data_IF_498890226305
#
_entry.id   IF_498890226305
#
_cell.length_a   1.000
_cell.length_b   1.000
_cell.length_c   1.000
_cell.angle_alpha   90.00
_cell.angle_beta   90.00
_cell.angle_gamma   90.00
#
_symmetry.space_group_name_H-M   'P 1'
#
loop_
_entity.id
_entity.type
_entity.pdbx_description
1 polymer ?
#
# COMPACT_ATOMS: atom_id res chain seq x y z
N UNK A 1 6.26 -3.90 4.99
CA UNK A 1 6.16 -2.84 4.42
C UNK A 1 7.05 -2.18 3.84
N UNK A 2 7.13 -1.19 2.75
CA UNK A 2 8.10 -0.85 1.64
C UNK A 2 8.65 0.49 1.75
N UNK A 3 10.17 1.12 2.41
CA UNK A 3 10.48 2.57 2.68
C UNK A 3 11.40 2.54 1.05
N UNK A 4 11.06 4.06 0.81
CA UNK A 4 11.54 4.88 -0.14
C UNK A 4 11.73 6.15 0.39
N UNK A 5 13.20 6.82 -0.37
CA UNK A 5 13.49 7.84 0.01
C UNK A 5 15.68 8.15 0.08
N UNK A 6 16.08 6.69 0.49
CA UNK A 6 17.46 6.69 0.95
C UNK A 6 18.09 6.77 -0.83
N UNK A 7 19.05 7.70 -0.80
CA UNK A 7 19.69 8.11 -2.24
C UNK A 7 20.88 6.92 -2.00
N UNK A 8 20.23 5.73 -2.36
CA UNK A 8 21.59 4.74 -2.49
C UNK A 8 21.30 4.09 -4.23
N UNK A 9 22.19 3.27 -4.36
CA UNK A 9 22.37 2.41 -5.62
C UNK A 9 21.35 1.23 -5.15
N UNK A 10 20.93 0.46 -6.41
CA UNK A 10 19.96 -0.92 -5.87
C UNK A 10 20.39 -2.22 -5.75
N UNK A 11 21.45 -2.10 -4.67
CA UNK A 11 22.56 -2.93 -4.19
C UNK A 11 22.09 -3.70 -3.24
N UNK A 12 22.25 -5.12 -3.30
CA UNK A 12 21.55 -5.79 -2.04
C UNK A 12 22.77 -5.80 -0.80
N UNK A 13 24.02 -4.74 -0.63
CA UNK A 13 24.75 -4.87 0.27
C UNK A 13 23.87 -3.50 1.74
N UNK A 14 23.22 -3.10 0.92
CA UNK A 14 22.52 -1.61 2.03
C UNK A 14 21.27 -2.09 2.42
N UNK A 15 21.15 -4.00 2.26
CA UNK A 15 20.00 -4.50 2.89
C UNK A 15 20.18 -4.53 4.41
N UNK A 16 21.70 -4.30 5.03
CA UNK A 16 21.92 -4.62 6.47
C UNK A 16 22.14 -2.99 7.17
N UNK A 17 22.01 -2.12 6.04
CA UNK A 17 22.13 -1.04 6.50
C UNK A 17 20.65 -0.33 7.12
N UNK A 18 19.72 -0.88 6.00
CA UNK A 18 18.53 -0.39 6.00
C UNK A 18 17.69 -1.45 7.47
N UNK A 19 18.21 -2.51 7.51
CA UNK A 19 17.91 -3.72 8.69
C UNK A 19 18.30 -2.73 9.87
N UNK A 20 19.65 -2.42 10.04
CA UNK A 20 20.38 -1.60 11.61
C UNK A 20 19.35 -0.47 11.84
N UNK A 21 19.13 0.29 10.96
CA UNK A 21 18.01 1.68 10.91
C UNK A 21 16.89 1.08 11.43
N UNK A 22 16.01 0.39 11.01
CA UNK A 22 14.96 -0.20 11.28
C UNK A 22 14.56 -0.70 13.02
N UNK A 23 15.97 -1.48 12.78
CA UNK A 23 16.09 -1.82 14.40
C UNK A 23 16.20 -0.84 15.44
N UNK A 24 17.24 -0.43 15.01
CA UNK A 24 17.34 1.01 15.72
C UNK A 24 16.39 1.52 16.43
N UNK A 25 15.66 2.06 15.19
CA UNK A 25 14.24 2.94 15.46
C UNK A 25 12.85 2.05 16.21
N UNK A 26 13.03 0.69 16.14
CA UNK A 26 12.34 0.03 17.38
C UNK A 26 12.87 -0.37 18.35
N UNK A 27 14.32 -0.40 18.74
CA UNK A 27 14.80 -0.57 20.00
C UNK A 27 14.89 0.32 21.13
N UNK A 28 15.19 1.78 20.40
CA UNK A 28 15.60 2.99 21.29
C UNK A 28 13.94 3.40 21.06
N UNK A 29 13.11 3.49 20.69
CA UNK A 29 11.53 4.31 20.90
C UNK A 29 11.01 3.69 21.39
N UNK A 30 10.59 4.47 22.87
CA UNK A 30 9.72 3.82 23.82
C UNK A 30 7.90 3.48 23.48
N UNK A 31 7.60 4.19 22.17
CA UNK A 31 6.55 3.69 21.72
C UNK A 31 6.38 2.19 21.26
N UNK A 32 7.39 1.95 20.44
CA UNK A 32 7.64 0.70 20.21
C UNK A 32 7.56 -0.24 21.00
N UNK A 33 8.87 -0.08 22.32
CA UNK A 33 8.83 -1.05 23.31
C UNK A 33 7.48 -1.05 24.68
N UNK A 34 6.92 0.25 24.68
CA UNK A 34 5.37 0.18 25.07
C UNK A 34 3.94 -0.71 24.50
N UNK A 35 4.40 -0.35 23.10
CA UNK A 35 3.28 -1.45 22.40
C UNK A 35 3.78 -2.86 22.59
N UNK A 36 4.65 -3.53 22.68
CA UNK A 36 5.48 -4.68 22.38
C UNK A 36 4.87 -5.45 23.88
N UNK A 37 5.37 -4.59 25.11
CA UNK A 37 5.13 -5.13 26.41
C UNK A 37 3.59 -4.98 26.43
N UNK A 38 3.05 -4.11 25.96
CA UNK A 38 1.46 -4.18 26.25
C UNK A 38 0.73 -5.65 25.06
N UNK A 39 1.04 -5.80 24.09
CA UNK A 39 0.50 -6.67 23.26
C UNK A 39 1.39 -7.13 22.54
N UNK A 40 1.77 -8.73 23.28
CA UNK A 40 2.85 -9.65 22.94
C UNK A 40 2.12 -11.22 22.94
N UNK A 41 0.94 -11.21 22.29
CA UNK A 41 0.35 -13.05 22.12
C UNK A 41 0.97 -13.79 21.29
N UNK A 42 1.26 -12.88 19.94
CA UNK A 42 1.81 -13.43 18.97
C UNK A 42 3.31 -14.20 19.07
N UNK A 43 4.20 -13.62 20.21
CA UNK A 43 5.20 -14.21 21.03
C UNK A 43 5.63 -15.91 21.67
N UNK A 44 6.18 -16.47 21.18
CA UNK A 44 6.53 -18.17 22.17
C UNK A 44 6.92 -17.16 23.05
N UNK A 45 6.44 -18.08 24.56
CA UNK A 45 7.46 -17.54 26.14
C UNK A 45 8.92 -17.79 25.80
N UNK A 46 9.42 -17.24 26.41
CA UNK A 46 11.07 -17.56 26.93
C UNK A 46 11.17 -18.94 27.08
N UNK A 47 12.59 -19.16 26.31
CA UNK A 47 13.07 -20.56 26.82
C UNK A 47 13.57 -21.26 27.99
N UNK A 48 13.30 -20.22 28.66
CA UNK A 48 13.81 -20.69 30.11
C UNK A 48 12.81 -19.86 31.05
N UNK A 49 12.28 -20.65 32.20
CA UNK A 49 10.86 -20.14 32.88
C UNK A 49 11.80 -18.27 33.60
N UNK A 50 12.74 -18.48 33.62
CA UNK A 50 13.79 -17.86 34.92
C UNK A 50 14.22 -16.38 34.02
N UNK A 51 14.03 -16.46 32.75
CA UNK A 51 14.22 -15.56 31.41
C UNK A 51 13.25 -14.28 31.41
N UNK A 52 13.52 -12.91 31.63
CA UNK A 52 13.07 -11.92 31.61
C UNK A 52 12.40 -11.41 30.56
N UNK A 53 11.08 -12.16 30.51
CA UNK A 53 9.66 -11.76 29.41
C UNK A 53 9.68 -10.61 29.12
N UNK A 54 10.17 -9.46 29.68
CA UNK A 54 10.23 -7.95 28.75
C UNK A 54 11.21 -7.88 28.01
N UNK A 55 12.50 -8.42 28.22
CA UNK A 55 13.40 -8.53 27.39
C UNK A 55 13.36 -9.01 26.20
N UNK A 56 12.53 -10.44 26.54
CA UNK A 56 12.58 -11.59 25.44
C UNK A 56 11.54 -11.07 24.62
N UNK A 57 10.22 -11.05 24.86
CA UNK A 57 9.60 -10.10 23.64
C UNK A 57 9.83 -9.15 22.44
N UNK A 58 10.32 -7.97 23.35
CA UNK A 58 11.11 -7.45 22.89
C UNK A 58 12.57 -7.76 21.78
N UNK A 59 13.43 -8.39 22.27
CA UNK A 59 14.60 -9.47 21.35
C UNK A 59 13.56 -10.10 20.00
N UNK A 60 13.02 -10.57 20.47
CA UNK A 60 12.12 -11.51 19.58
C UNK A 60 11.55 -10.89 18.23
N UNK A 61 10.73 -9.76 18.51
CA UNK A 61 10.04 -8.38 17.59
C UNK A 61 11.87 -8.02 16.63
N UNK A 62 12.53 -7.78 17.29
CA UNK A 62 13.75 -7.12 16.69
C UNK A 62 14.36 -8.14 16.26
N UNK A 63 14.87 -9.30 16.24
CA UNK A 63 15.35 -10.02 16.09
C UNK A 63 15.21 -10.51 14.34
N UNK A 64 13.34 -10.99 14.26
CA UNK A 64 12.66 -10.83 13.38
C UNK A 64 12.67 -9.64 12.04
N UNK A 65 13.26 -8.14 12.32
CA UNK A 65 13.44 -7.83 11.31
C UNK A 65 14.33 -7.94 10.08
N UNK A 66 13.87 -8.37 8.66
CA UNK A 66 14.06 -8.62 7.79
C UNK A 66 13.98 -7.69 6.81
N UNK A 67 15.20 -7.42 5.76
CA UNK A 67 15.10 -6.46 5.19
C UNK A 67 15.57 -7.37 3.41
N UNK A 68 14.65 -6.88 2.40
CA UNK A 68 14.52 -7.21 1.43
C UNK A 68 14.91 -6.13 0.05
N UNK A 69 15.43 -5.84 -0.80
CA UNK A 69 16.11 -4.62 -1.94
C UNK A 69 14.59 -5.41 -2.93
N UNK A 70 14.18 -4.13 -3.50
CA UNK A 70 13.21 -3.79 -4.53
C UNK A 70 13.49 -3.07 -5.49
N UNK A 71 14.00 -3.36 -6.17
CA UNK A 71 15.03 -2.75 -7.47
C UNK A 71 13.80 -2.26 -8.25
N UNK A 72 13.35 -1.43 -8.80
CA UNK A 72 12.58 -0.77 -9.57
C UNK A 72 12.95 0.42 -10.55
N UNK A 73 12.16 0.52 -11.43
CA UNK A 73 12.41 1.72 -12.44
C UNK A 73 11.56 2.71 -12.18
N UNK A 74 12.22 3.86 -12.01
CA UNK A 74 10.95 5.21 -11.72
C UNK A 74 11.68 6.17 -13.05
N UNK A 75 10.79 6.43 -13.90
CA UNK A 75 11.23 7.79 -15.02
C UNK A 75 12.51 7.30 -15.70
N UNK A 76 12.71 5.98 -15.70
CA UNK A 76 14.08 5.29 -16.77
C UNK A 76 15.03 5.06 -15.84
N UNK A 77 14.93 5.50 -14.42
CA UNK A 77 16.03 5.42 -13.53
C UNK A 77 16.27 4.36 -12.55
N UNK A 78 17.10 3.40 -11.76
CA UNK A 78 16.82 2.59 -11.20
C UNK A 78 16.53 3.14 -9.89
N UNK A 79 15.85 2.87 -8.80
CA UNK A 79 15.58 3.19 -7.84
C UNK A 79 15.20 2.17 -6.56
N UNK A 80 15.95 2.55 -6.06
CA UNK A 80 16.28 1.35 -4.32
C UNK A 80 15.27 1.75 -3.72
N UNK A 81 13.96 0.84 -3.41
CA UNK A 81 13.25 0.43 -2.86
C UNK A 81 13.54 -0.64 -1.42
N UNK A 82 12.89 -1.10 -0.13
CA UNK A 82 13.30 -2.03 0.30
C UNK A 82 12.16 -2.62 1.55
N UNK A 83 11.88 -3.49 1.20
CA UNK A 83 10.79 -4.47 1.60
C UNK A 83 11.49 -4.72 3.13
N UNK A 84 10.12 -4.32 4.18
CA UNK A 84 10.81 -4.37 5.76
C UNK A 84 9.98 -5.44 6.12
N UNK A 85 10.40 -6.72 6.71
CA UNK A 85 9.41 -7.76 6.99
C UNK A 85 9.80 -7.80 8.48
N UNK A 86 8.75 -7.73 9.68
CA UNK A 86 8.46 -7.52 11.34
C UNK A 86 7.70 -8.67 11.34
N UNK A 87 7.91 -9.72 12.37
CA UNK A 87 6.91 -10.26 13.18
C UNK A 87 6.14 -9.46 13.86
N UNK A 88 4.73 -9.26 13.63
CA UNK A 88 4.06 -8.50 14.54
C UNK A 88 3.94 -9.42 15.88
N UNK A 89 3.92 -8.08 17.20
CA UNK A 89 4.12 -8.85 18.82
C UNK A 89 2.28 -9.39 19.05
N UNK A 90 1.39 -8.73 18.10
CA UNK A 90 0.79 -9.52 18.30
C UNK A 90 -0.69 -10.16 17.06
N UNK A 91 -1.50 -11.55 17.44
CA UNK A 91 -2.61 -12.10 16.24
C UNK A 91 -3.76 -11.29 16.48
N UNK A 92 -3.86 -10.33 17.15
CA UNK A 92 -5.37 -9.65 17.37
C UNK A 92 -5.40 -8.68 16.07
N UNK A 93 -6.14 -8.50 14.95
CA UNK A 93 -5.99 -7.65 13.99
C UNK A 93 -6.15 -6.28 14.58
N UNK A 94 -6.92 -6.19 15.24
CA UNK A 94 -6.91 -4.40 15.90
C UNK A 94 -5.62 -4.03 16.36
N UNK A 95 -4.87 -4.95 17.32
CA UNK A 95 -3.68 -4.48 17.22
C UNK A 95 -2.57 -4.36 15.96
N UNK A 96 -2.60 -5.54 14.96
CA UNK A 96 -2.02 -5.46 13.76
C UNK A 96 -2.03 -4.36 13.25
N UNK A 97 -3.33 -3.74 12.93
CA UNK A 97 -3.45 -2.03 12.48
C UNK A 97 -2.77 -1.05 13.14
N UNK A 98 -2.86 -1.28 14.60
CA UNK A 98 -2.10 -0.15 15.62
C UNK A 98 -0.76 0.05 15.27
N UNK A 99 -0.29 -1.87 15.16
CA UNK A 99 1.17 -1.77 15.41
C UNK A 99 1.88 -1.75 13.80
N UNK A 100 1.23 -1.98 12.71
CA UNK A 100 1.38 -1.57 11.10
C UNK A 100 1.50 0.27 11.10
N UNK A 101 0.44 0.98 11.75
CA UNK A 101 0.05 2.38 11.89
C UNK A 101 1.48 2.82 12.44
N UNK A 102 1.74 2.21 13.64
CA UNK A 102 3.22 2.56 13.85
C UNK A 102 4.39 2.67 14.06
N UNK A 103 4.68 1.53 12.79
CA UNK A 103 5.54 1.20 11.86
C UNK A 103 5.47 2.23 10.92
N UNK A 104 4.34 3.01 10.10
CA UNK A 104 4.23 3.32 8.80
C UNK A 104 4.30 5.09 9.09
N UNK A 105 4.39 5.29 10.78
CA UNK A 105 4.19 7.10 10.73
C UNK A 105 5.95 7.25 11.08
N UNK A 106 6.53 6.24 11.08
CA UNK A 106 8.08 6.83 10.74
C UNK A 106 8.76 6.71 9.97
N UNK A 107 9.50 7.87 9.90
CA UNK A 107 10.75 8.51 9.32
C UNK A 107 12.25 7.52 9.98
N UNK A 108 13.17 6.99 8.98
CA UNK A 108 13.93 6.33 9.11
C UNK A 108 15.11 6.67 8.21
N UNK A 109 16.02 7.11 9.25
CA UNK A 109 17.49 8.07 8.99
C UNK A 109 18.71 7.64 8.99
N UNK A 110 19.45 7.31 7.83
CA UNK A 110 20.94 7.05 7.83
C UNK A 110 21.62 7.85 7.08
N UNK A 111 22.93 7.87 6.76
CA UNK A 111 24.14 8.33 6.55
C UNK A 111 23.58 9.17 4.56
N UNK A 112 23.07 7.88 4.04
CA UNK A 112 22.57 8.01 2.69
C UNK A 112 21.06 8.24 2.81
N UNK A 113 20.31 8.95 2.97
CA UNK A 113 19.05 9.59 3.15
C UNK A 113 18.56 9.34 4.65
N UNK A 114 16.93 9.92 4.16
CA UNK A 114 15.66 8.99 4.63
C UNK A 114 14.54 8.23 4.36
N UNK A 115 14.67 7.18 5.13
CA UNK A 115 13.98 6.35 3.98
C UNK A 115 12.16 6.47 4.94
N UNK A 116 11.41 6.72 4.29
CA UNK A 116 9.80 6.88 4.57
C UNK A 116 9.36 5.42 3.88
N UNK A 117 8.03 5.40 5.16
CA UNK A 117 7.15 4.04 4.57
C UNK A 117 6.34 4.54 2.81
N UNK A 118 6.11 4.01 2.13
CA UNK A 118 5.25 4.04 0.60
C UNK A 118 4.07 4.59 1.82
N UNK A 119 3.39 5.25 1.04
CA UNK A 119 2.13 5.84 1.64
C UNK A 119 0.55 4.79 1.34
N UNK A 120 1.21 4.69 -0.18
CA UNK A 120 -0.03 3.53 -0.69
C UNK A 120 0.97 2.31 -0.84
N UNK A 121 1.04 0.86 -0.17
CA UNK A 121 1.54 -0.22 -0.95
C UNK A 121 1.28 -0.48 -1.67
N UNK A 122 1.90 -1.31 -2.73
CA UNK A 122 1.63 -1.77 -3.63
C UNK A 122 0.76 -3.04 -3.86
N UNK A 123 0.23 -2.97 -5.05
CA UNK A 123 -1.05 -4.15 -4.95
C UNK A 123 -0.61 -4.80 -6.32
N UNK A 124 -0.33 -5.85 -5.86
CA UNK A 124 0.05 -6.58 -7.57
C UNK A 124 -1.21 -7.22 -7.58
N UNK A 125 -1.51 -6.99 -9.07
CA UNK A 125 -2.79 -7.29 -9.69
C UNK A 125 -2.62 -9.66 -10.10
N UNK A 126 -1.69 -9.80 -9.88
CA UNK A 126 -1.05 -11.58 -9.79
C UNK A 126 -1.44 -11.97 -8.78
N UNK A 127 -1.40 -12.04 -7.49
CA UNK A 127 -1.05 -12.22 -6.63
C UNK A 127 -1.67 -11.76 -5.05
N UNK A 128 -2.57 -10.25 -5.31
CA UNK A 128 -2.38 -9.38 -4.16
C UNK A 128 -1.93 -9.52 -3.02
N UNK A 129 -0.27 -9.33 -3.65
CA UNK A 129 0.19 -9.09 -2.52
C UNK A 129 1.05 -7.39 -2.46
N UNK A 130 1.32 -6.63 -1.51
CA UNK A 130 1.69 -5.59 -0.88
C UNK A 130 3.06 -5.15 -1.11
N UNK A 131 3.95 -6.11 -1.47
CA UNK A 131 5.62 -5.98 -1.26
C UNK A 131 6.25 -5.61 -2.82
N UNK A 132 5.33 -5.59 -3.88
CA UNK A 132 5.88 -5.92 -5.22
C UNK A 132 4.92 -4.88 -6.47
N UNK A 133 5.53 -4.42 -6.92
CA UNK A 133 4.28 -4.08 -8.21
C UNK A 133 4.17 -5.41 -9.33
N UNK A 134 2.88 -5.45 -9.70
CA UNK A 134 2.59 -6.44 -10.69
C UNK A 134 3.86 -7.14 -11.42
N UNK A 135 4.18 -6.42 -12.27
CA UNK A 135 5.61 -6.37 -13.03
C UNK A 135 6.68 -7.21 -12.59
N UNK A 136 6.54 -7.21 -11.09
CA UNK A 136 8.22 -7.98 -10.46
C UNK A 136 7.08 -9.50 -9.76
N UNK A 137 6.19 -9.98 -10.15
CA UNK A 137 5.43 -10.77 -9.15
C UNK A 137 6.21 -12.02 -9.75
N UNK A 138 6.86 -13.16 -8.53
CA UNK A 138 7.48 -14.16 -8.69
C UNK A 138 6.27 -14.91 -9.36
N UNK A 139 5.16 -15.30 -9.29
CA UNK A 139 4.22 -16.28 -9.51
C UNK A 139 3.99 -16.32 -11.27
N UNK A 140 4.43 -15.30 -11.69
CA UNK A 140 4.77 -15.28 -13.23
C UNK A 140 5.36 -15.64 -13.83
N UNK A 141 6.57 -16.18 -13.11
CA UNK A 141 8.10 -16.88 -13.14
C UNK A 141 7.90 -18.07 -12.64
N UNK A 142 7.13 -19.16 -12.49
CA UNK A 142 6.38 -20.26 -12.48
C UNK A 142 6.70 -20.97 -13.06
N UNK A 143 7.50 -22.27 -13.51
CA UNK A 143 6.79 -23.16 -14.50
C UNK A 143 5.21 -23.48 -14.57
N UNK A 144 5.05 -23.38 -16.32
CA UNK A 144 3.66 -23.89 -16.03
C UNK A 144 2.39 -22.68 -15.91
N UNK A 145 2.56 -21.60 -15.42
CA UNK A 145 2.12 -20.03 -15.13
C UNK A 145 1.10 -20.07 -16.40
N UNK A 146 -0.30 -19.83 -16.60
CA UNK A 146 -0.85 -19.55 -17.70
C UNK A 146 -1.23 -18.28 -17.43
N UNK A 147 -0.41 -17.28 -17.82
CA UNK A 147 -0.75 -15.39 -18.40
C UNK A 147 -2.36 -15.74 -18.70
N UNK A 148 -3.85 -15.31 -18.06
CA UNK A 148 -4.66 -15.07 -18.56
C UNK A 148 -4.91 -13.98 -19.40
N UNK A 149 -3.77 -12.86 -19.18
CA UNK A 149 -4.22 -12.13 -19.87
C UNK A 149 -3.70 -11.76 -21.65
N UNK A 150 -3.17 -12.99 -21.70
CA UNK A 150 -2.73 -13.36 -23.35
C UNK A 150 -4.21 -14.41 -23.80
N UNK A 151 -4.71 -14.81 -23.47
CA UNK A 151 -6.01 -15.85 -23.61
C UNK A 151 -6.93 -14.75 -24.27
N UNK A 152 -6.95 -13.36 -24.55
CA UNK A 152 -7.93 -12.28 -25.38
C UNK A 152 -7.70 -12.21 -26.76
N UNK A 153 -6.61 -12.45 -27.01
CA UNK A 153 -6.00 -12.03 -28.49
C UNK A 153 -5.82 -13.43 -29.71
N UNK A 154 -6.26 -14.50 -29.86
CA UNK A 154 -6.51 -15.62 -30.39
C UNK A 154 -8.06 -15.64 -30.49
N UNK A 155 -8.99 -14.86 -31.33
CA UNK A 155 -9.85 -15.16 -31.88
C UNK A 155 -9.41 -15.20 -33.72
N UNK A 156 -8.36 -15.61 -33.93
CA UNK A 156 -8.41 -15.53 -35.74
C UNK A 156 -9.70 -15.83 -36.18
N UNK A 157 -10.21 -14.83 -37.21
CA UNK A 157 -11.09 -15.02 -37.41
C UNK A 157 -11.12 -15.32 -38.68
N UNK A 158 -10.52 -17.13 -38.88
CA UNK A 158 -11.00 -17.63 -40.01
C UNK A 158 -12.24 -17.06 -41.02
N UNK A 159 -11.80 -16.06 -42.27
CA UNK A 159 -12.52 -15.84 -42.99
C UNK A 159 -12.96 -17.13 -43.91
N UNK A 160 -13.63 -17.72 -43.48
CA UNK A 160 -13.92 -19.27 -44.32
C UNK A 160 -15.19 -18.75 -45.66
N UNK A 161 -14.24 -18.68 -46.52
CA UNK A 161 -15.02 -18.08 -47.74
C UNK A 161 -15.59 -19.58 -48.46
N UNK A 162 -17.34 -19.24 -48.07
CA UNK A 162 -18.31 -20.26 -48.85
C UNK A 162 -19.41 -19.07 -48.77
N UNK A 163 -19.19 -19.20 -50.51
CA UNK A 163 -20.16 -18.74 -51.03
C UNK A 163 -21.44 -19.92 -51.48
N UNK A 164 -22.60 -19.56 -51.07
CA UNK A 164 -24.32 -19.80 -51.26
C UNK A 164 -25.67 -19.30 -51.42
N UNK A 165 -25.32 -18.35 -52.48
CA UNK A 165 -26.50 -17.78 -52.74
C UNK A 165 -28.04 -17.84 -52.81
N UNK A 166 -28.75 -17.16 -51.53
CA UNK A 166 -30.40 -17.50 -51.95
C UNK A 166 -30.45 -16.28 -51.95
N UNK A 167 -31.87 -15.92 -52.83
CA UNK A 167 -31.64 -14.67 -53.50
C UNK A 167 -33.62 -14.26 -52.53
N UNK A 168 -33.38 -12.99 -52.18
CA UNK A 168 -34.99 -12.27 -52.21
C UNK A 168 -35.40 -12.69 -50.81
N UNK A 169 -35.87 -11.40 -49.93
CA UNK A 169 -36.57 -11.41 -49.05
C UNK A 169 -36.77 -10.19 -48.41
N UNK A 170 -36.71 -8.69 -49.33
CA UNK A 170 -37.65 -7.70 -47.93
C UNK A 170 -37.07 -7.28 -46.52
N UNK A 171 -37.11 -5.89 -47.31
CA UNK A 171 -36.70 -4.84 -46.05
C UNK A 171 -37.47 -4.55 -45.02
N UNK A 172 -36.81 -4.06 -43.72
CA UNK A 172 -37.21 -3.46 -42.90
C UNK A 172 -36.68 -3.78 -41.43
N UNK A 173 -35.89 -2.80 -40.81
CA UNK A 173 -35.78 -2.86 -39.56
C UNK A 173 -34.53 -2.27 -38.74
N UNK A 174 -34.57 -1.04 -38.90
CA UNK A 174 -33.39 -0.18 -38.24
C UNK A 174 -34.57 -0.06 -37.00
N UNK A 175 -33.61 -0.56 -35.64
CA UNK A 175 -33.70 -0.09 -34.48
C UNK A 175 -32.62 -0.12 -33.54
N UNK A 176 -32.02 1.14 -33.42
CA UNK A 176 -31.05 1.36 -32.24
C UNK A 176 -32.09 1.81 -31.18
N UNK A 177 -31.65 1.20 -29.74
CA UNK A 177 -31.88 2.11 -28.54
C UNK A 177 -30.53 2.71 -28.08
N UNK A 178 -30.45 4.15 -27.94
CA UNK A 178 -29.89 4.50 -26.63
C UNK A 178 -31.02 5.14 -26.21
N UNK A 179 -31.34 4.53 -24.53
CA UNK A 179 -32.19 5.32 -23.57
C UNK A 179 -31.00 4.64 -22.39
N UNK A 180 -30.89 5.45 -21.42
CA UNK A 180 -30.86 7.03 -21.37
C UNK A 180 -30.08 7.58 -20.13
N UNK A 181 -29.92 8.46 -20.81
CA UNK A 181 -28.74 9.71 -19.56
C UNK A 181 -29.84 10.12 -18.73
N UNK A 182 -30.26 9.91 -17.30
CA UNK A 182 -31.10 10.96 -16.20
C UNK A 182 -30.35 11.92 -16.08
N UNK A 183 -30.22 13.28 -16.73
CA UNK A 183 -30.44 14.62 -16.61
C UNK A 183 -31.43 14.78 -16.14
N UNK A 184 -30.66 14.88 -14.37
CA UNK A 184 -31.54 15.95 -13.24
C UNK A 184 -31.33 17.48 -13.59
N UNK A 185 -31.38 18.33 -14.12
CA UNK A 185 -31.40 19.69 -13.76
C UNK A 185 -32.38 20.35 -13.36
N UNK A 186 -32.73 21.01 -12.40
CA UNK A 186 -32.83 22.05 -12.13
C UNK A 186 -33.50 22.08 -10.60
N UNK A 187 -32.66 24.00 -10.36
CA UNK A 187 -32.40 24.46 -8.75
C UNK A 187 -31.54 25.41 -9.21
N UNK A 188 -32.03 26.46 -9.79
CA UNK A 188 -30.81 28.07 -9.65
C UNK A 188 -32.32 28.23 -8.89
N UNK A 189 -31.59 29.16 -7.81
CA UNK A 189 -31.69 30.20 -6.67
C UNK A 189 -30.40 31.04 -6.26
N UNK A 190 -30.34 32.04 -6.95
CA UNK A 190 -29.28 33.23 -6.91
C UNK A 190 -29.56 34.20 -6.03
N UNK A 191 -28.86 35.03 -5.65
CA UNK A 191 -28.83 36.48 -4.71
C UNK A 191 -29.88 36.40 -3.64
N UNK A 192 -29.48 37.48 -2.56
CA UNK A 192 -28.40 38.47 -2.34
C UNK A 192 -28.78 39.36 -0.92
N UNK A 193 -27.41 39.41 -0.53
CA UNK A 193 -27.48 40.60 0.58
C UNK A 193 -28.69 41.41 1.43
N UNK A 194 -28.81 41.22 2.95
CA UNK A 194 -28.64 42.50 3.74
C UNK A 194 -28.22 41.86 4.92
N UNK A 195 -27.18 42.90 5.60
CA UNK A 195 -26.75 44.15 5.85
C UNK A 195 -27.18 44.10 7.36
N UNK A 196 -26.69 44.90 8.20
CA UNK A 196 -26.60 45.92 9.26
C UNK A 196 -26.31 45.27 10.70
N UNK A 197 -25.48 45.82 11.67
CA UNK A 197 -25.78 46.38 12.74
C UNK A 197 -25.74 45.62 14.04
N UNK A 198 -24.92 45.71 15.18
CA UNK A 198 -24.26 46.88 15.77
C UNK A 198 -23.80 46.58 16.82
N UNK A 199 -22.67 47.57 17.23
CA UNK A 199 -21.99 48.02 18.66
C UNK A 199 -22.06 47.30 19.87
N UNK A 200 -21.05 47.90 20.72
CA UNK A 200 -20.96 48.02 21.79
C UNK A 200 -20.21 46.77 22.93
N UNK A 201 -19.55 47.01 23.91
CA UNK A 201 -18.89 48.02 24.26
C UNK A 201 -17.77 47.54 25.61
N UNK A 202 -17.04 48.55 25.77
CA UNK A 202 -16.08 48.88 26.82
C UNK A 202 -16.77 48.46 28.19
N UNK A 203 -15.67 47.35 28.80
CA UNK A 203 -15.74 48.07 30.13
C UNK A 203 -14.48 47.50 30.82
N UNK A 204 -13.41 47.33 31.46
CA UNK A 204 -12.62 48.31 32.31
C UNK A 204 -12.67 47.48 33.85
N UNK A 205 -11.60 47.04 34.21
CA UNK A 205 -11.02 47.52 35.88
C UNK A 205 -10.82 46.24 37.01
N UNK A 206 -9.68 46.04 37.04
CA UNK A 206 -8.75 45.60 38.38
C UNK A 206 -9.51 44.62 38.93
N UNK A 207 -8.82 44.05 40.18
CA UNK A 207 -8.19 44.19 40.76
C UNK A 207 -6.68 42.83 40.71
#
# INVERSE_FOLDING_TARGET
MTLRGFTVPPEATYEENVRAVVHDKIKFSSAFSGFIHKFHDNIPPPPNADDNVSIHVVNYVLNSVNVKLLKIIENGLDVALFNVYIHPPSKILKHHTKWLALLRGNVYTMTEGAGSPLKVPYNCSVCRGEDHPTGLCAFTKLPGWIDRSQAATTIDAEDDDLTMTIEAGSSRGGRGRNHGAYQNSHGRGRNSRNSKGQRGGHNNRRL
#
